data_IF_624648048879
#
_entry.id   IF_624648048879
#
_cell.length_a   1.000
_cell.length_b   1.000
_cell.length_c   1.000
_cell.angle_alpha   90.00
_cell.angle_beta   90.00
_cell.angle_gamma   90.00
#
_symmetry.space_group_name_H-M   'P 1'
#
loop_
_entity.id
_entity.type
_entity.pdbx_description
1 polymer ?
#
# COMPACT_ATOMS: atom_id res chain seq x y z
N UNK A 1 63.12 -39.10 50.92
CA UNK A 1 61.79 -39.86 51.47
C UNK A 1 60.78 -39.51 50.55
N UNK A 2 60.31 -39.98 49.37
CA UNK A 2 60.99 -41.10 48.34
C UNK A 2 60.61 -41.09 46.96
N UNK A 3 61.38 -42.13 46.09
CA UNK A 3 61.69 -41.97 44.72
C UNK A 3 60.72 -42.52 44.19
N UNK A 4 60.48 -42.09 42.61
CA UNK A 4 60.09 -42.53 41.32
C UNK A 4 58.33 -43.76 41.18
N UNK A 5 58.41 -43.43 40.35
CA UNK A 5 58.54 -43.85 38.57
C UNK A 5 57.67 -43.53 37.84
N UNK A 6 58.27 -43.52 36.53
CA UNK A 6 57.88 -42.83 35.35
C UNK A 6 57.04 -44.44 34.78
N UNK A 7 55.74 -43.87 33.75
CA UNK A 7 54.99 -44.97 32.90
C UNK A 7 54.49 -44.22 31.49
N UNK A 8 55.42 -44.32 30.62
CA UNK A 8 54.89 -43.88 29.22
C UNK A 8 54.63 -45.00 28.22
N UNK A 9 53.38 -44.55 27.86
CA UNK A 9 52.41 -45.05 26.54
C UNK A 9 52.52 -43.92 25.41
N UNK A 10 53.11 -44.39 24.07
CA UNK A 10 52.70 -43.74 23.16
C UNK A 10 51.59 -44.61 22.37
N UNK A 11 50.69 -43.59 21.85
CA UNK A 11 49.78 -44.09 20.83
C UNK A 11 49.40 -43.04 19.79
N UNK A 12 49.71 -42.96 18.70
CA UNK A 12 49.88 -41.95 17.88
C UNK A 12 48.01 -42.54 17.24
N UNK A 13 46.95 -41.03 17.16
CA UNK A 13 46.09 -41.52 16.46
C UNK A 13 45.68 -39.52 16.04
N UNK A 14 46.10 -39.89 14.40
CA UNK A 14 45.79 -38.73 13.91
C UNK A 14 44.06 -38.88 13.71
N UNK A 15 43.97 -37.44 13.94
CA UNK A 15 41.80 -37.19 13.22
C UNK A 15 42.10 -35.67 13.35
N UNK A 16 42.32 -35.28 12.42
CA UNK A 16 42.00 -33.52 11.41
C UNK A 16 40.50 -33.40 11.54
N UNK A 17 40.38 -33.05 12.92
CA UNK A 17 38.97 -32.13 12.69
C UNK A 17 38.28 -31.34 12.11
N UNK A 18 38.29 -31.40 10.41
CA UNK A 18 37.98 -30.75 9.61
C UNK A 18 36.79 -29.78 10.03
N UNK A 19 37.54 -28.40 10.33
CA UNK A 19 36.75 -27.35 10.53
C UNK A 19 36.04 -26.43 9.41
N UNK A 20 35.31 -27.18 8.74
CA UNK A 20 34.53 -26.31 7.98
C UNK A 20 33.55 -26.47 8.82
N UNK A 21 32.53 -25.02 8.64
CA UNK A 21 31.16 -25.33 9.05
C UNK A 21 29.88 -25.34 8.29
N UNK A 22 29.38 -26.68 8.73
CA UNK A 22 28.11 -27.41 8.11
C UNK A 22 27.09 -26.18 8.07
N UNK A 23 27.29 -25.30 7.47
CA UNK A 23 25.96 -24.61 7.20
C UNK A 23 24.79 -25.07 6.60
N UNK A 24 23.92 -25.53 7.90
CA UNK A 24 22.73 -26.51 7.62
C UNK A 24 22.16 -25.80 6.77
N UNK A 25 21.27 -26.40 6.04
CA UNK A 25 20.31 -25.85 4.77
C UNK A 25 19.28 -25.31 5.04
N UNK A 26 19.18 -24.85 6.50
CA UNK A 26 17.90 -24.81 7.03
C UNK A 26 17.86 -23.79 8.42
N UNK A 27 19.34 -23.15 8.23
CA UNK A 27 19.06 -22.22 8.88
C UNK A 27 18.23 -20.46 8.74
N UNK A 28 18.13 -20.83 9.99
CA UNK A 28 16.61 -19.64 10.05
C UNK A 28 17.41 -18.47 11.03
N UNK A 29 17.56 -16.96 10.51
CA UNK A 29 18.31 -16.41 10.95
C UNK A 29 17.14 -15.55 12.83
N UNK A 30 18.40 -15.88 13.27
CA UNK A 30 17.38 -15.89 14.52
C UNK A 30 17.60 -14.23 15.06
N UNK A 31 16.01 -13.61 14.90
CA UNK A 31 15.99 -12.11 15.40
C UNK A 31 16.49 -11.54 16.71
N UNK A 32 17.06 -10.90 16.78
CA UNK A 32 17.80 -10.56 18.36
C UNK A 32 16.92 -9.88 18.48
N UNK A 33 15.79 -9.10 17.74
CA UNK A 33 14.71 -8.17 18.42
C UNK A 33 13.88 -8.88 19.52
N UNK A 34 13.46 -8.80 20.67
CA UNK A 34 12.59 -9.28 21.43
C UNK A 34 11.13 -10.27 20.61
N UNK A 35 10.61 -11.33 21.17
CA UNK A 35 9.18 -11.95 20.79
C UNK A 35 8.49 -10.96 20.96
N UNK A 36 7.34 -10.77 20.10
CA UNK A 36 6.48 -9.39 19.82
C UNK A 36 6.54 -7.99 19.83
N UNK A 37 7.54 -7.66 19.73
CA UNK A 37 8.24 -6.53 19.16
C UNK A 37 7.58 -5.93 18.29
N UNK A 38 6.53 -4.55 18.71
CA UNK A 38 5.67 -3.93 17.68
C UNK A 38 6.18 -2.74 16.33
N UNK A 39 5.65 -3.01 15.29
CA UNK A 39 5.92 -2.86 14.51
C UNK A 39 5.19 -2.53 13.49
N UNK A 40 4.88 -0.97 12.70
CA UNK A 40 4.01 -0.78 11.68
C UNK A 40 3.79 -1.74 10.78
N UNK A 41 2.60 -1.96 10.05
CA UNK A 41 1.86 -2.75 9.79
C UNK A 41 1.96 -1.34 8.49
N UNK A 42 2.67 -1.90 7.41
CA UNK A 42 3.18 -1.39 5.87
C UNK A 42 1.81 -1.40 4.98
N UNK A 43 0.80 -0.41 5.17
CA UNK A 43 -0.55 -0.91 4.32
C UNK A 43 -0.31 0.40 2.67
N UNK A 44 -0.23 -0.23 1.66
CA UNK A 44 -0.53 0.45 0.42
C UNK A 44 -2.14 0.71 -0.36
N UNK A 45 -2.98 1.73 -0.28
CA UNK A 45 -4.07 2.21 -1.49
C UNK A 45 -3.77 2.46 -2.34
N UNK A 46 -4.60 2.04 -3.80
CA UNK A 46 -3.98 2.43 -4.53
C UNK A 46 -5.24 3.18 -5.01
N UNK A 47 -5.62 4.47 -5.05
CA UNK A 47 -6.13 5.52 -5.63
C UNK A 47 -6.56 6.48 -4.33
N UNK A 48 -7.02 7.71 -4.80
CA UNK A 48 -7.70 8.72 -4.04
C UNK A 48 -8.49 9.12 -4.78
N UNK A 49 -9.67 8.37 -4.98
CA UNK A 49 -11.12 9.10 -5.03
C UNK A 49 -11.90 8.03 -3.82
N UNK A 50 -13.09 8.29 -3.72
CA UNK A 50 -13.92 8.24 -2.33
C UNK A 50 -13.33 7.36 -1.18
N UNK A 51 -13.01 6.00 -1.70
CA UNK A 51 -12.40 4.40 -1.11
C UNK A 51 -11.24 5.07 -0.48
N UNK A 52 -10.39 5.69 -1.37
CA UNK A 52 -8.99 5.92 -0.33
C UNK A 52 -8.95 6.80 0.31
N UNK A 53 -9.64 7.85 -0.15
CA UNK A 53 -9.71 9.21 1.02
C UNK A 53 -10.86 8.85 2.19
N UNK A 54 -11.87 7.55 1.92
CA UNK A 54 -12.64 7.41 3.16
C UNK A 54 -11.72 6.26 4.22
N UNK A 55 -10.80 5.65 3.27
CA UNK A 55 -9.64 4.67 4.21
C UNK A 55 -8.80 6.19 5.18
N UNK A 56 -8.71 7.28 4.65
CA UNK A 56 -7.53 8.22 5.13
C UNK A 56 -8.16 8.68 6.15
N UNK A 57 -9.63 8.95 6.35
CA UNK A 57 -10.58 9.46 7.38
C UNK A 57 -10.74 8.29 8.48
N UNK A 58 -10.44 7.04 7.85
CA UNK A 58 -10.77 6.24 9.14
C UNK A 58 -9.69 5.99 9.90
N UNK A 59 -8.41 6.04 9.44
CA UNK A 59 -7.56 5.61 9.72
C UNK A 59 -6.86 6.94 10.47
N UNK A 60 -7.16 8.22 10.34
CA UNK A 60 -6.52 8.74 10.84
C UNK A 60 -7.71 9.72 11.98
N UNK A 61 -8.56 9.34 11.64
CA UNK A 61 -9.84 10.23 12.65
C UNK A 61 -11.23 9.24 13.62
N UNK A 62 -10.88 8.37 12.72
CA UNK A 62 -12.37 7.32 13.56
C UNK A 62 -11.32 6.46 13.78
N UNK A 63 -10.72 5.73 13.95
CA UNK A 63 -9.48 4.95 14.55
C UNK A 63 -8.39 5.00 14.17
N UNK A 64 -7.51 6.39 15.15
CA UNK A 64 -6.23 6.63 15.18
C UNK A 64 -5.45 5.74 15.07
N UNK A 65 -4.95 5.21 14.05
CA UNK A 65 -3.99 3.93 13.54
C UNK A 65 -2.54 4.66 12.86
N UNK A 66 -2.14 5.85 13.42
CA UNK A 66 -0.87 6.29 13.38
C UNK A 66 0.14 5.56 13.60
N UNK A 67 0.43 4.99 14.98
CA UNK A 67 1.15 4.51 15.96
C UNK A 67 1.26 3.00 15.42
N UNK A 68 0.20 2.44 14.77
CA UNK A 68 0.33 0.63 14.01
C UNK A 68 0.81 0.29 12.70
N UNK A 69 -0.25 1.60 12.00
CA UNK A 69 -0.46 1.72 10.66
C UNK A 69 0.37 2.82 9.70
N UNK A 70 1.54 2.19 8.88
CA UNK A 70 2.01 2.94 8.21
C UNK A 70 1.19 3.38 6.89
N UNK A 71 0.30 3.94 6.36
CA UNK A 71 -0.28 4.00 5.20
C UNK A 71 0.61 5.14 4.10
N UNK A 72 0.30 4.59 3.00
CA UNK A 72 0.41 5.26 1.74
C UNK A 72 -0.77 4.98 0.61
N UNK A 73 -1.24 5.96 0.22
CA UNK A 73 -1.87 5.84 -1.31
C UNK A 73 -1.25 6.19 -2.39
N UNK A 74 -1.09 5.79 -3.47
CA UNK A 74 -0.67 6.39 -4.39
C UNK A 74 -2.12 6.94 -5.74
N UNK A 75 -2.09 8.06 -5.77
CA UNK A 75 -2.36 8.59 -7.23
C UNK A 75 -1.92 8.43 -8.47
N UNK A 76 -2.74 8.35 -9.15
CA UNK A 76 -2.12 8.32 -10.63
C UNK A 76 -2.46 9.74 -11.60
N UNK A 77 -3.54 10.82 -10.63
CA UNK A 77 -3.42 12.23 -11.35
C UNK A 77 -2.74 12.83 -10.24
N UNK A 78 -3.05 14.17 -11.01
CA UNK A 78 -2.59 15.71 -9.93
C UNK A 78 -3.40 15.80 -8.64
N UNK A 79 -4.40 15.74 -8.20
CA UNK A 79 -5.25 15.84 -7.12
C UNK A 79 -6.53 14.51 -7.21
N UNK A 80 -7.31 14.66 -5.96
CA UNK A 80 -7.93 13.66 -5.59
C UNK A 80 -9.45 13.93 -6.18
N UNK A 81 -10.07 12.76 -6.46
CA UNK A 81 -11.47 12.95 -6.83
C UNK A 81 -11.92 11.57 -7.59
N UNK A 82 -10.83 10.98 -8.08
CA UNK A 82 -10.68 9.54 -8.55
C UNK A 82 -12.10 10.00 -10.33
N UNK A 83 -12.87 8.88 -10.27
CA UNK A 83 -14.35 9.14 -11.14
C UNK A 83 -13.98 10.49 -12.17
N UNK A 84 -14.74 11.42 -10.49
CA UNK A 84 -14.68 12.70 -10.84
C UNK A 84 -13.83 13.90 -11.36
N UNK A 85 -12.44 13.45 -11.08
CA UNK A 85 -11.54 14.31 -11.81
C UNK A 85 -11.06 13.73 -13.30
N UNK A 86 -11.38 12.92 -13.35
CA UNK A 86 -10.88 12.14 -14.98
C UNK A 86 -12.06 12.18 -16.54
N UNK A 87 -13.55 12.35 -15.91
CA UNK A 87 -14.41 12.64 -16.00
C UNK A 87 -14.76 13.88 -16.52
N UNK A 88 -14.72 14.19 -17.22
CA UNK A 88 -14.93 16.37 -17.74
C UNK A 88 -16.25 16.32 -18.69
N UNK A 89 -16.59 15.23 -19.39
CA UNK A 89 -17.44 15.34 -20.43
C UNK A 89 -18.53 16.28 -20.06
N UNK A 90 -19.37 17.11 -21.17
CA UNK A 90 -20.38 17.73 -20.69
C UNK A 90 -21.95 16.60 -20.25
N UNK A 91 -22.33 17.41 -19.65
CA UNK A 91 -23.68 16.84 -18.72
C UNK A 91 -23.06 15.76 -17.68
N UNK A 92 -22.11 15.31 -17.45
CA UNK A 92 -21.18 14.39 -16.77
C UNK A 92 -22.22 14.43 -15.27
N UNK A 93 -22.87 13.79 -14.31
CA UNK A 93 -23.70 13.87 -13.34
C UNK A 93 -23.43 12.95 -12.48
N UNK A 94 -24.42 12.50 -11.45
CA UNK A 94 -24.21 11.19 -10.86
C UNK A 94 -26.36 10.77 -11.05
N UNK A 95 -25.78 9.11 -10.56
CA UNK A 95 -27.43 8.85 -10.93
C UNK A 95 -27.65 8.72 -9.76
N UNK A 96 -27.10 8.76 -8.81
CA UNK A 96 -28.00 8.51 -7.57
C UNK A 96 -28.43 10.06 -6.69
N UNK A 97 -29.23 10.00 -5.99
CA UNK A 97 -29.10 11.59 -5.64
C UNK A 97 -27.74 11.98 -4.40
N UNK A 98 -27.57 13.26 -4.44
CA UNK A 98 -26.36 14.00 -4.31
C UNK A 98 -26.36 13.62 -2.64
N UNK A 99 -27.61 13.58 -2.05
CA UNK A 99 -27.44 13.53 -0.51
C UNK A 99 -27.02 12.20 -0.18
N UNK A 100 -27.31 10.98 -0.69
CA UNK A 100 -26.60 9.97 0.13
C UNK A 100 -25.48 9.76 -0.70
N UNK A 101 -24.72 10.38 -2.36
CA UNK A 101 -23.48 10.41 -2.62
C UNK A 101 -22.88 11.23 -2.32
N UNK A 102 -22.34 11.25 -0.39
CA UNK A 102 -21.71 11.75 -0.13
C UNK A 102 -20.55 10.80 0.71
N UNK A 103 -19.96 11.55 1.79
CA UNK A 103 -18.98 10.72 2.78
C UNK A 103 -19.94 10.65 4.09
N UNK A 104 -20.18 9.65 5.02
CA UNK A 104 -21.07 9.34 5.62
C UNK A 104 -20.77 10.06 7.06
N UNK A 105 -19.33 10.36 7.04
CA UNK A 105 -18.83 11.81 8.26
C UNK A 105 -18.96 12.88 8.12
N UNK A 106 -19.24 13.66 6.55
CA UNK A 106 -19.57 15.08 5.89
C UNK A 106 -20.66 15.11 5.08
N UNK A 107 -22.29 14.78 5.92
CA UNK A 107 -23.23 15.07 5.01
C UNK A 107 -23.10 16.28 4.09
N UNK A 108 -23.30 17.04 3.37
CA UNK A 108 -23.82 18.30 2.37
C UNK A 108 -25.34 18.30 2.04
N UNK A 109 -26.28 19.25 2.98
CA UNK A 109 -27.08 19.56 2.50
C UNK A 109 -27.40 20.53 1.44
N UNK A 110 -26.03 21.84 0.84
CA UNK A 110 -26.19 22.44 0.06
C UNK A 110 -26.06 22.49 -1.26
N UNK A 111 -26.42 20.95 -1.68
CA UNK A 111 -26.33 20.07 -3.15
C UNK A 111 -27.15 21.51 -3.99
N UNK A 112 -26.68 21.59 -5.22
CA UNK A 112 -27.69 22.52 -6.19
C UNK A 112 -28.43 21.79 -6.49
N UNK A 113 -28.75 20.61 -6.40
CA UNK A 113 -29.90 19.26 -7.23
C UNK A 113 -29.77 18.36 -6.55
N UNK A 114 -30.72 17.57 -6.64
CA UNK A 114 -31.19 15.82 -6.73
C UNK A 114 -30.09 15.23 -7.01
N UNK A 115 -29.62 15.59 -8.86
CA UNK A 115 -28.53 15.33 -9.31
C UNK A 115 -27.23 15.88 -9.54
N UNK A 116 -26.56 16.18 -8.50
CA UNK A 116 -24.79 17.02 -8.61
C UNK A 116 -24.09 16.56 -9.73
N UNK A 117 -23.91 17.45 -10.19
CA UNK A 117 -23.08 17.62 -11.42
C UNK A 117 -21.49 17.16 -11.26
N UNK A 118 -21.05 16.64 -12.40
CA UNK A 118 -19.26 16.07 -11.95
C UNK A 118 -18.21 17.03 -10.97
N UNK A 119 -18.69 18.46 -11.48
CA UNK A 119 -17.80 20.00 -10.96
C UNK A 119 -18.38 19.81 -9.36
N UNK A 120 -19.10 19.52 -9.09
CA UNK A 120 -20.18 20.17 -7.99
C UNK A 120 -19.85 18.88 -7.10
N UNK A 121 -19.82 17.72 -6.99
CA UNK A 121 -19.06 16.69 -6.76
C UNK A 121 -18.03 16.26 -6.18
N UNK A 122 -16.66 17.10 -7.31
CA UNK A 122 -15.41 17.10 -7.19
C UNK A 122 -15.26 17.94 -6.03
N UNK A 123 -15.70 19.26 -6.44
CA UNK A 123 -15.40 20.47 -5.75
C UNK A 123 -15.86 20.18 -3.84
N UNK A 124 -17.25 18.84 -3.87
CA UNK A 124 -17.25 18.68 -2.53
C UNK A 124 -16.07 17.72 -1.87
N UNK A 125 -15.53 16.82 -2.94
CA UNK A 125 -14.32 16.06 -2.62
C UNK A 125 -13.26 16.78 -1.86
N UNK A 126 -12.43 17.45 -2.81
CA UNK A 126 -11.78 18.91 -2.45
C UNK A 126 -11.70 19.40 -1.44
N UNK A 127 -13.40 20.04 -1.04
CA UNK A 127 -13.40 20.62 0.56
C UNK A 127 -13.41 19.67 1.40
N UNK A 128 -14.00 19.09 1.29
CA UNK A 128 -13.77 17.56 2.53
C UNK A 128 -12.15 17.38 2.76
N UNK A 129 -11.68 16.95 1.92
CA UNK A 129 -10.03 15.99 1.80
C UNK A 129 -9.39 17.19 2.50
N UNK A 130 -9.50 18.31 2.15
CA UNK A 130 -8.97 20.32 2.68
C UNK A 130 -9.59 20.37 4.41
N UNK A 131 -10.58 19.66 4.56
CA UNK A 131 -11.31 20.09 6.15
C UNK A 131 -10.58 19.41 6.88
N UNK A 132 -10.43 17.63 6.69
CA UNK A 132 -9.75 17.04 6.90
C UNK A 132 -8.55 16.46 6.76
N UNK A 133 -7.95 17.03 6.27
CA UNK A 133 -6.88 16.92 5.68
C UNK A 133 -6.00 15.22 5.54
N UNK A 134 -6.88 14.66 4.88
CA UNK A 134 -7.61 13.59 3.80
C UNK A 134 -5.81 12.80 2.93
N UNK A 135 -5.36 14.07 2.17
CA UNK A 135 -4.13 13.94 1.47
C UNK A 135 -3.29 13.70 2.17
N UNK A 136 -2.73 14.19 3.33
CA UNK A 136 -1.57 13.80 4.17
C UNK A 136 -0.33 12.84 3.77
N UNK A 137 -1.70 11.82 3.32
CA UNK A 137 -0.99 9.99 3.05
C UNK A 137 -0.75 9.80 1.67
N UNK A 138 -1.43 10.77 1.09
CA UNK A 138 -1.37 10.44 -0.70
C UNK A 138 -0.37 10.91 -1.40
N UNK A 139 0.82 10.52 -2.38
CA UNK A 139 1.46 10.53 -3.01
C UNK A 139 0.92 10.56 -4.67
N UNK A 140 0.74 11.66 -5.35
CA UNK A 140 -0.07 12.10 -6.27
C UNK A 140 1.30 11.98 -7.46
N UNK A 141 0.34 12.25 -8.56
CA UNK A 141 1.28 11.68 -9.81
C UNK A 141 1.97 10.37 -9.54
N UNK A 142 1.39 9.21 -9.47
CA UNK A 142 2.39 7.99 -8.68
C UNK A 142 1.09 6.47 -8.84
N UNK A 143 1.92 6.27 -10.21
CA UNK A 143 0.75 5.37 -10.92
C UNK A 143 1.42 3.93 -10.84
N UNK A 144 0.57 2.96 -9.91
CA UNK A 144 0.99 1.66 -9.52
C UNK A 144 0.65 0.59 -10.97
N UNK A 145 2.23 0.10 -11.15
CA UNK A 145 1.69 -0.25 -12.52
C UNK A 145 1.77 -1.97 -12.54
N UNK A 146 2.13 -2.54 -11.42
CA UNK A 146 2.79 -3.82 -10.82
C UNK A 146 2.37 -4.76 -9.66
N UNK A 147 1.33 -5.29 -9.12
CA UNK A 147 1.43 -5.39 -7.81
C UNK A 147 1.44 -6.94 -7.34
N UNK A 148 2.42 -7.87 -7.12
CA UNK A 148 2.42 -9.28 -6.98
C UNK A 148 3.25 -9.45 -5.76
N UNK A 149 2.16 -10.39 -5.45
CA UNK A 149 2.43 -11.25 -4.16
C UNK A 149 3.89 -12.08 -3.94
N UNK A 150 4.49 -11.73 -3.36
CA UNK A 150 5.87 -12.59 -2.57
C UNK A 150 5.68 -13.60 -1.59
N UNK A 151 5.13 -15.06 -1.86
CA UNK A 151 5.29 -15.87 -1.39
C UNK A 151 6.00 -15.70 0.42
N UNK A 152 7.62 -15.88 -0.25
CA UNK A 152 8.50 -16.56 0.89
C UNK A 152 8.38 -14.66 1.59
N UNK A 153 8.36 -13.72 1.40
CA UNK A 153 8.59 -12.69 2.22
C UNK A 153 7.10 -12.62 3.28
N UNK A 154 5.79 -12.81 2.27
CA UNK A 154 4.63 -12.73 2.83
C UNK A 154 4.10 -11.07 2.59
N UNK A 155 4.86 -10.55 1.23
CA UNK A 155 4.48 -9.21 1.11
C UNK A 155 4.13 -8.96 -0.25
N UNK A 156 3.54 -7.81 -0.30
CA UNK A 156 2.85 -7.19 -2.08
C UNK A 156 4.52 -6.30 -2.43
N UNK A 157 4.95 -6.54 -3.46
CA UNK A 157 5.82 -6.24 -4.19
C UNK A 157 4.90 -4.98 -5.18
N UNK A 158 5.16 -3.78 -5.52
CA UNK A 158 4.72 -3.09 -6.16
C UNK A 158 6.29 -1.86 -7.18
N UNK A 159 5.53 -1.91 -8.53
CA UNK A 159 6.23 -0.73 -9.00
C UNK A 159 5.19 0.26 -9.36
N UNK A 160 6.00 1.26 -9.01
CA UNK A 160 4.65 2.76 -9.33
C UNK A 160 6.28 3.27 -10.20
N UNK A 161 5.09 3.98 -11.29
CA UNK A 161 5.76 4.83 -12.00
C UNK A 161 5.40 5.95 -11.42
N UNK A 162 6.03 7.01 -11.17
CA UNK A 162 6.47 8.37 -11.07
C UNK A 162 6.85 9.46 -11.96
N UNK A 163 6.14 10.04 -13.03
CA UNK A 163 6.97 10.30 -13.98
C UNK A 163 7.77 10.18 -14.62
N UNK A 164 8.33 8.91 -15.30
CA UNK A 164 8.79 7.58 -15.79
C UNK A 164 9.86 7.18 -15.18
N UNK A 165 9.84 7.51 -13.93
CA UNK A 165 11.04 6.22 -12.79
C UNK A 165 9.69 5.51 -12.06
N UNK A 166 10.57 4.57 -12.23
CA UNK A 166 10.25 3.19 -11.02
C UNK A 166 10.85 3.52 -10.14
N UNK A 167 9.81 3.58 -8.94
CA UNK A 167 10.23 2.93 -7.49
C UNK A 167 9.20 2.05 -7.33
N UNK A 168 10.34 0.94 -6.38
CA UNK A 168 9.68 -0.20 -6.09
C UNK A 168 9.24 0.14 -4.95
N UNK A 169 8.39 -0.16 -4.43
CA UNK A 169 7.96 -0.75 -2.59
C UNK A 169 7.45 -1.75 -2.32
N UNK A 170 7.14 -1.88 -1.25
CA UNK A 170 6.77 -3.13 -0.72
C UNK A 170 5.24 -2.94 0.64
N UNK A 171 4.44 -3.55 0.41
CA UNK A 171 3.22 -3.49 1.80
C UNK A 171 2.87 -4.69 2.37
N UNK A 172 2.62 -4.97 3.78
CA UNK A 172 2.05 -5.96 3.92
C UNK A 172 0.47 -6.18 3.40
N UNK A 173 0.10 -5.33 3.60
CA UNK A 173 -1.48 -4.90 3.26
C UNK A 173 -1.67 -4.39 1.95
N UNK A 174 -2.33 -4.32 0.88
CA UNK A 174 -2.94 -3.73 -0.49
C UNK A 174 -4.03 -3.80 -0.32
N UNK A 175 -4.39 -2.02 -0.68
CA UNK A 175 -5.79 -2.07 -0.55
C UNK A 175 -6.49 -1.11 -2.11
N UNK A 176 -6.84 -2.03 -3.33
CA UNK A 176 -7.02 -1.86 -4.65
C UNK A 176 -8.49 -0.43 -4.22
N UNK A 177 -8.27 0.62 -4.58
CA UNK A 177 -9.28 1.61 -5.01
C UNK A 177 -9.45 2.63 -6.02
N UNK A 178 -9.22 1.44 -7.07
CA UNK A 178 -8.56 1.93 -8.27
C UNK A 178 -9.99 2.76 -9.18
N UNK A 179 -11.32 1.93 -8.59
CA UNK A 179 -12.40 1.94 -9.37
C UNK A 179 -12.80 1.32 -10.15
N UNK A 180 -13.69 1.58 -11.21
CA UNK A 180 -14.07 0.83 -12.39
C UNK A 180 -14.37 2.31 -14.08
N UNK A 181 -14.13 3.03 -13.12
CA UNK A 181 -14.79 4.45 -14.03
C UNK A 181 -13.41 5.35 -14.84
N UNK A 182 -12.24 4.83 -14.57
CA UNK A 182 -11.33 5.39 -14.98
C UNK A 182 -10.21 5.20 -15.81
N UNK A 183 -10.92 3.49 -16.89
CA UNK A 183 -9.89 3.58 -17.83
C UNK A 183 -11.04 3.27 -19.04
N UNK A 184 -10.65 4.23 -19.80
CA UNK A 184 -11.60 4.52 -21.16
C UNK A 184 -10.89 2.97 -22.23
N UNK A 185 -11.65 2.65 -23.44
CA UNK A 185 -11.13 1.62 -23.91
C UNK A 185 -12.23 2.34 -25.26
N UNK A 186 -11.42 2.07 -26.79
CA UNK A 186 -12.09 2.46 -27.93
C UNK A 186 -12.27 1.17 -28.45
N UNK A 187 -13.66 1.01 -28.84
CA UNK A 187 -14.48 0.30 -29.83
C UNK A 187 -13.53 -0.97 -30.97
N UNK A 188 -13.09 -2.45 -30.47
CA UNK A 188 -12.67 -2.51 -31.63
C UNK A 188 -13.99 -2.89 -32.99
N UNK A 189 -12.94 -1.49 -33.49
CA UNK A 189 -13.89 -1.44 -34.94
C UNK A 189 -13.06 -2.29 -36.18
N UNK A 190 -13.41 -3.33 -36.59
CA UNK A 190 -12.67 -3.63 -38.12
C UNK A 190 -12.52 -2.62 -38.41
N UNK A 191 -11.72 -2.71 -39.83
CA UNK A 191 -11.90 -1.89 -40.80
C UNK A 191 -12.33 -2.66 -42.15
N UNK A 192 -13.77 -2.44 -42.50
CA UNK A 192 -13.78 -3.01 -43.79
C UNK A 192 -13.61 -2.71 -44.94
N UNK A 193 -12.18 -2.67 -45.71
CA UNK A 193 -12.08 -2.98 -46.77
C UNK A 193 -11.09 -3.93 -47.12
#
# INVERSE_FOLDING_TARGET
MGENINASLTETNENTHDTAPRSASNWVPISEAPAFTPRKIRVVCIGAGYSGLMLAYKWKHETPMEDFVDLTIYEKNEDVGGTWLVNRYPGVACDVPAHIYTFSFKPNPDWSSFYATGPEIWGYIKKTTKKYNLDKRVQFQSNVISSIWDDQKGKWKLKVNQNGTIVEDEADVLVNGTGLLSKWRWPGLQSGC
#
